data_IF_771369492076
#
_entry.id   IF_771369492076
#
_cell.length_a   1.000
_cell.length_b   1.000
_cell.length_c   1.000
_cell.angle_alpha   90.00
_cell.angle_beta   90.00
_cell.angle_gamma   90.00
#
_symmetry.space_group_name_H-M   'P 1'
#
loop_
_entity.id
_entity.type
_entity.pdbx_description
1 polymer ?
#
# COMPACT_ATOMS: atom_id res chain seq x y z
N UNK A 1 -2.32 -29.59 -24.54
CA UNK A 1 -1.34 -29.59 -23.00
C UNK A 1 0.03 -28.37 -23.55
N UNK A 2 0.13 -27.17 -22.81
CA UNK A 2 0.76 -26.30 -22.44
C UNK A 2 0.14 -25.34 -21.75
N UNK A 3 0.69 -24.92 -20.71
CA UNK A 3 1.27 -23.66 -19.72
C UNK A 3 0.37 -22.87 -20.28
N UNK A 4 -0.29 -22.32 -19.37
CA UNK A 4 -1.08 -21.07 -18.58
C UNK A 4 -1.02 -21.06 -17.33
N UNK A 5 -0.53 -21.92 -16.59
CA UNK A 5 -0.62 -21.47 -15.05
C UNK A 5 0.35 -20.66 -14.39
N UNK A 6 1.59 -20.58 -14.75
CA UNK A 6 2.55 -20.01 -13.68
C UNK A 6 2.40 -18.44 -13.67
N UNK A 7 1.72 -17.37 -14.85
CA UNK A 7 2.33 -16.35 -14.17
C UNK A 7 0.55 -15.81 -13.44
N UNK A 8 -0.42 -16.02 -13.66
CA UNK A 8 -1.89 -15.92 -12.81
C UNK A 8 -1.23 -16.76 -11.38
N UNK A 9 -0.59 -17.70 -10.79
CA UNK A 9 -0.52 -17.82 -10.03
C UNK A 9 0.71 -17.13 -8.92
N UNK A 10 1.50 -16.97 -10.20
CA UNK A 10 2.78 -15.35 -9.61
C UNK A 10 1.86 -14.31 -9.27
N UNK A 11 1.25 -13.82 -9.43
CA UNK A 11 0.30 -12.47 -9.58
C UNK A 11 -0.41 -12.67 -8.13
N UNK A 12 -1.62 -14.28 -8.10
CA UNK A 12 -2.01 -14.52 -6.83
C UNK A 12 -0.65 -14.64 -5.79
N UNK A 13 0.09 -15.32 -6.08
CA UNK A 13 1.17 -15.39 -4.48
C UNK A 13 1.83 -14.29 -4.52
N UNK A 14 1.75 -12.88 -5.16
CA UNK A 14 2.15 -11.59 -5.20
C UNK A 14 1.31 -10.86 -4.42
N UNK A 15 0.40 -10.76 -4.39
CA UNK A 15 -0.86 -10.13 -3.97
C UNK A 15 -1.43 -10.62 -2.73
N UNK A 16 -1.43 -11.91 -2.60
CA UNK A 16 -1.69 -12.84 -0.92
C UNK A 16 -0.09 -12.39 -0.17
N UNK A 17 0.78 -12.52 -0.65
CA UNK A 17 2.00 -12.01 0.33
C UNK A 17 2.34 -10.27 0.57
N UNK A 18 1.33 -9.83 -0.06
CA UNK A 18 1.72 -8.03 -0.25
C UNK A 18 0.38 -8.14 1.03
N UNK A 19 -0.59 -8.65 0.61
CA UNK A 19 -1.85 -8.77 2.15
C UNK A 19 -1.28 -9.05 3.26
N UNK A 20 -0.33 -10.26 3.29
CA UNK A 20 0.37 -10.69 4.33
C UNK A 20 1.10 -9.65 5.11
N UNK A 21 2.09 -9.22 4.17
CA UNK A 21 3.06 -8.04 4.51
C UNK A 21 2.09 -6.90 5.38
N UNK A 22 0.48 -6.34 4.75
CA UNK A 22 0.18 -5.39 5.09
C UNK A 22 -0.85 -5.49 6.09
N UNK A 23 -1.04 -7.12 6.54
CA UNK A 23 -1.59 -7.23 8.10
C UNK A 23 -1.46 -6.89 8.79
N UNK A 24 0.29 -6.33 9.52
CA UNK A 24 0.55 -6.23 10.71
C UNK A 24 0.48 -4.50 10.70
N UNK A 25 0.01 -3.87 9.61
CA UNK A 25 0.09 -2.77 9.70
C UNK A 25 -1.34 -1.80 9.47
N UNK A 26 -2.56 -2.70 9.51
CA UNK A 26 -3.78 -3.17 9.69
C UNK A 26 -4.23 -3.34 11.39
N UNK A 27 -3.30 -4.16 11.75
CA UNK A 27 -3.65 -4.12 13.16
C UNK A 27 -2.55 -3.25 13.84
N UNK A 28 -1.64 -2.87 13.45
CA UNK A 28 -1.03 -1.71 14.28
C UNK A 28 -1.63 -0.64 14.82
N UNK A 29 -2.34 0.25 13.91
CA UNK A 29 -3.95 0.73 14.23
C UNK A 29 -4.80 0.45 15.60
N UNK A 30 -4.40 -0.55 15.74
CA UNK A 30 -5.24 -1.20 17.59
C UNK A 30 -4.09 -1.50 18.50
N UNK A 31 -2.72 -1.26 18.09
CA UNK A 31 -1.46 -1.77 19.49
C UNK A 31 -0.56 -0.28 19.10
N UNK A 32 -1.12 1.00 19.42
CA UNK A 32 -0.58 1.83 19.81
C UNK A 32 -0.50 2.15 20.83
N UNK A 33 -0.53 1.52 21.58
CA UNK A 33 0.52 1.64 23.43
C UNK A 33 2.01 1.17 23.59
N UNK A 34 2.34 -0.12 22.57
CA UNK A 34 3.62 -0.58 22.83
C UNK A 34 4.70 -0.16 21.93
N UNK A 35 3.89 0.83 20.48
CA UNK A 35 4.55 1.54 19.89
C UNK A 35 5.05 2.86 20.19
N UNK A 36 4.39 3.36 21.12
CA UNK A 36 4.12 4.66 21.71
C UNK A 36 5.38 4.39 22.82
N UNK A 37 5.35 3.40 23.58
CA UNK A 37 6.62 3.51 23.93
C UNK A 37 7.85 3.17 23.63
N UNK A 38 8.41 2.42 22.56
CA UNK A 38 9.52 2.44 21.88
C UNK A 38 9.93 3.98 21.20
N UNK A 39 8.97 4.54 20.57
CA UNK A 39 8.87 5.86 19.97
C UNK A 39 9.00 7.14 20.91
N UNK A 40 8.65 6.59 22.13
CA UNK A 40 9.33 7.64 22.84
C UNK A 40 10.73 7.23 23.46
N UNK A 41 11.07 6.33 23.26
CA UNK A 41 12.33 6.14 24.01
C UNK A 41 13.59 6.53 22.61
N UNK A 42 12.88 6.85 21.14
CA UNK A 42 13.83 6.75 20.19
C UNK A 42 13.25 7.41 19.13
N UNK A 43 12.29 8.30 19.58
CA UNK A 43 11.62 9.15 18.75
C UNK A 43 12.03 10.83 18.49
N UNK A 44 13.10 10.75 17.81
CA UNK A 44 13.51 12.42 17.05
C UNK A 44 12.49 12.73 16.01
N UNK A 45 12.40 14.06 15.97
CA UNK A 45 11.81 14.49 14.81
C UNK A 45 12.55 14.24 13.45
N UNK A 46 13.50 13.77 13.51
CA UNK A 46 14.00 13.17 12.59
C UNK A 46 13.51 11.65 11.86
N UNK A 47 12.57 11.15 12.52
CA UNK A 47 12.35 10.01 12.04
C UNK A 47 10.53 9.70 11.44
N UNK A 48 10.51 11.13 11.89
CA UNK A 48 8.61 11.82 11.40
C UNK A 48 9.21 12.57 9.60
N UNK A 49 10.23 13.32 9.83
CA UNK A 49 11.01 13.91 8.85
C UNK A 49 11.37 12.84 7.36
N UNK A 50 11.81 11.92 7.96
CA UNK A 50 12.33 10.42 6.74
C UNK A 50 10.82 10.28 6.40
N UNK A 51 9.78 9.88 7.20
CA UNK A 51 8.70 9.24 6.61
C UNK A 51 8.07 9.96 6.08
N UNK A 52 7.97 11.26 6.06
CA UNK A 52 7.61 12.40 5.28
C UNK A 52 8.18 12.62 4.38
N UNK A 53 9.14 12.61 3.84
CA UNK A 53 10.24 12.71 2.92
C UNK A 53 10.04 11.27 1.93
N UNK A 54 9.61 10.13 2.31
CA UNK A 54 9.45 9.01 1.91
C UNK A 54 8.25 8.88 1.34
N UNK A 55 7.06 9.44 2.37
CA UNK A 55 5.69 9.84 1.58
C UNK A 55 6.08 10.83 0.29
N UNK A 56 6.15 11.64 -0.06
CA UNK A 56 6.62 12.88 -0.82
C UNK A 56 6.97 12.27 -1.92
N UNK A 57 7.72 10.85 -1.95
CA UNK A 57 8.44 10.93 -3.07
C UNK A 57 7.62 10.08 -3.38
N UNK A 58 6.46 8.70 -3.08
CA UNK A 58 5.47 7.93 -3.30
C UNK A 58 4.04 8.21 -3.74
N UNK A 59 3.70 9.58 -3.80
CA UNK A 59 2.35 10.28 -3.69
C UNK A 59 2.98 11.33 -5.54
N UNK A 60 1.88 11.09 -6.37
CA UNK A 60 2.52 11.66 -7.42
C UNK A 60 2.11 13.34 -6.98
N UNK A 61 3.12 14.09 -7.57
CA UNK A 61 3.23 15.49 -7.28
C UNK A 61 3.40 16.05 -6.05
N UNK A 62 3.39 15.19 -5.36
CA UNK A 62 3.59 15.22 -3.16
C UNK A 62 4.87 15.90 -2.78
N UNK A 63 6.14 16.26 -3.41
CA UNK A 63 7.36 16.81 -3.40
C UNK A 63 7.66 17.72 -2.86
N UNK A 64 6.21 19.13 -3.32
CA UNK A 64 6.12 20.65 -2.61
C UNK A 64 4.79 20.59 -1.63
N UNK A 65 4.27 19.52 -1.53
CA UNK A 65 3.41 19.65 -0.55
C UNK A 65 3.40 19.75 0.69
N UNK A 66 2.39 20.86 1.14
CA UNK A 66 2.55 20.62 3.12
C UNK A 66 2.13 19.42 3.68
N UNK A 67 1.93 19.28 4.95
CA UNK A 67 1.54 17.88 5.42
C UNK A 67 -0.18 17.86 5.28
N UNK A 68 -0.78 18.68 5.40
CA UNK A 68 -2.54 18.65 5.19
C UNK A 68 -2.71 18.27 4.10
N UNK A 69 -2.39 18.87 2.88
CA UNK A 69 -2.28 18.60 1.60
C UNK A 69 -1.57 17.06 0.98
N UNK A 70 -0.67 16.87 1.52
CA UNK A 70 0.38 15.56 1.35
C UNK A 70 -0.80 14.87 1.93
N UNK A 71 -1.46 14.07 2.97
CA UNK A 71 -2.04 13.44 3.48
C UNK A 71 -3.74 13.64 2.40
N UNK A 72 -4.45 14.78 2.01
CA UNK A 72 -5.42 14.39 1.45
C UNK A 72 -5.27 14.04 -0.01
N UNK A 73 -3.89 14.75 -0.53
CA UNK A 73 -3.44 13.55 -2.17
C UNK A 73 -3.13 12.43 -1.70
N UNK A 74 -2.62 11.78 -1.09
CA UNK A 74 -2.29 10.27 -0.38
C UNK A 74 -3.16 9.67 -0.42
N UNK A 75 -4.45 9.82 0.18
CA UNK A 75 -5.98 9.40 0.33
C UNK A 75 -6.60 9.00 -0.97
N UNK A 76 -6.42 10.45 -1.80
CA UNK A 76 -7.13 10.01 -2.80
C UNK A 76 -6.20 9.41 -4.23
N UNK A 77 -5.02 9.40 -4.17
CA UNK A 77 -4.26 7.99 -4.57
C UNK A 77 -4.51 7.09 -4.24
N UNK A 78 -4.32 6.78 -3.03
CA UNK A 78 -4.78 5.38 -2.61
C UNK A 78 -6.01 4.67 -3.15
N UNK A 79 -6.93 5.79 -2.94
CA UNK A 79 -8.27 5.32 -3.83
C UNK A 79 -8.00 5.09 -5.31
N UNK A 80 -7.50 5.99 -6.12
CA UNK A 80 -7.26 5.84 -7.57
C UNK A 80 -6.65 4.38 -7.64
N UNK A 81 -5.57 4.24 -6.79
CA UNK A 81 -4.81 2.76 -7.10
C UNK A 81 -5.98 1.61 -6.73
N UNK A 82 -6.39 1.54 -5.62
CA UNK A 82 -7.33 0.61 -5.21
C UNK A 82 -8.21 0.30 -6.77
N UNK A 83 -9.02 1.44 -6.80
CA UNK A 83 -10.05 1.14 -7.97
C UNK A 83 -9.62 0.67 -9.21
N UNK A 84 -8.19 1.09 -9.58
CA UNK A 84 -7.20 0.57 -10.92
C UNK A 84 -6.87 -1.25 -10.62
N UNK A 85 -6.26 -1.53 -9.50
CA UNK A 85 -6.67 -2.68 -9.06
C UNK A 85 -7.83 -3.76 -8.88
N UNK A 86 -8.83 -3.00 -8.63
CA UNK A 86 -10.27 -3.44 -8.85
C UNK A 86 -10.83 -4.10 -10.40
N UNK A 87 -10.37 -2.56 -11.28
CA UNK A 87 -11.10 -2.76 -12.62
C UNK A 87 -9.82 -3.61 -13.09
N UNK A 88 -9.02 -4.09 -13.05
CA UNK A 88 -7.77 -4.85 -13.46
C UNK A 88 -8.31 -6.26 -13.29
N UNK A 89 -8.68 -6.53 -11.71
CA UNK A 89 -9.34 -7.51 -11.33
C UNK A 89 -10.42 -8.63 -11.95
N UNK A 90 -11.48 -7.50 -12.38
CA UNK A 90 -12.88 -7.57 -13.11
C UNK A 90 -12.52 -7.95 -14.02
N UNK A 91 -11.50 -6.97 -14.86
CA UNK A 91 -11.48 -7.43 -16.26
C UNK A 91 -10.71 -8.69 -16.45
N UNK A 92 -10.03 -9.30 -15.73
CA UNK A 92 -8.70 -10.30 -15.70
C UNK A 92 -9.91 -11.52 -15.28
N UNK A 93 -11.15 -11.27 -14.23
CA UNK A 93 -12.11 -12.62 -14.14
C UNK A 93 -13.04 -13.01 -15.50
N UNK A 94 -13.81 -11.70 -16.06
CA UNK A 94 -14.04 -11.51 -17.49
C UNK A 94 -13.32 -12.27 -18.77
N UNK A 95 -12.30 -11.75 -18.82
CA UNK A 95 -11.26 -12.36 -19.93
C UNK A 95 -10.49 -13.62 -19.74
N UNK A 96 -9.97 -13.92 -18.10
CA UNK A 96 -9.39 -15.23 -17.95
C UNK A 96 -10.61 -16.38 -17.90
N UNK A 97 -11.87 -15.99 -17.75
CA UNK A 97 -12.79 -17.51 -17.53
C UNK A 97 -12.83 -17.16 -19.21
N UNK A 98 -12.35 -17.86 -19.94
CA UNK A 98 -12.51 -18.67 -21.26
C UNK A 98 -12.71 -20.39 -21.32
N UNK A 99 -13.68 -20.92 -21.37
CA UNK A 99 -13.57 -22.60 -21.37
C UNK A 99 -12.40 -23.02 -22.05
#
# INVERSE_FOLDING_TARGET
>A
MRSRSTAEAAVGRAVQRWRRAMQPWRAAGLSGKERRRQLLRRGTVGDLERKFRELRALVPGGESLRADQLFQRTACYILHLRTQVHLLQALSQLYGGAP
#
